data_IF_032085742223
#
_entry.id   IF_032085742223
#
_cell.length_a   1.000
_cell.length_b   1.000
_cell.length_c   1.000
_cell.angle_alpha   90.00
_cell.angle_beta   90.00
_cell.angle_gamma   90.00
#
_symmetry.space_group_name_H-M   'P 1'
#
loop_
_entity.id
_entity.type
_entity.pdbx_description
1 polymer ?
#
# COMPACT_ATOMS: atom_id res chain seq x y z
N UNK A 1 -5.21 11.15 8.06
CA UNK A 1 -4.33 10.10 9.23
C UNK A 1 -2.64 10.02 9.09
N UNK A 2 -2.27 10.43 10.30
CA UNK A 2 -0.97 10.47 10.32
C UNK A 2 -0.12 9.34 9.96
N UNK A 3 -0.59 8.48 10.47
CA UNK A 3 0.56 7.50 10.24
C UNK A 3 -0.12 6.70 8.92
N UNK A 4 -0.58 7.12 8.05
CA UNK A 4 -1.34 6.63 6.29
C UNK A 4 -0.95 7.60 5.59
N UNK A 5 -0.27 7.48 4.56
CA UNK A 5 -0.08 8.44 3.29
C UNK A 5 0.18 7.76 1.97
N UNK A 6 -0.54 8.14 0.81
CA UNK A 6 -0.08 8.10 -0.37
C UNK A 6 1.65 8.65 -0.82
N UNK A 7 2.28 7.58 -0.95
CA UNK A 7 3.46 7.73 -1.04
C UNK A 7 4.01 8.01 -3.26
N UNK A 8 4.34 8.83 -3.78
CA UNK A 8 4.51 8.86 -5.42
C UNK A 8 5.81 7.84 -5.47
N UNK A 9 5.66 7.24 -6.46
CA UNK A 9 6.58 6.48 -7.04
C UNK A 9 7.17 6.88 -7.97
N UNK A 10 8.82 6.27 -8.80
CA UNK A 10 9.31 6.53 -9.63
C UNK A 10 9.49 5.91 -10.19
N UNK A 11 8.64 6.04 -11.43
CA UNK A 11 8.99 5.05 -13.07
C UNK A 11 9.61 5.34 -13.80
N UNK A 12 10.50 4.86 -14.54
CA UNK A 12 11.64 4.16 -15.50
C UNK A 12 10.83 3.93 -16.87
N UNK A 13 10.62 4.21 -18.07
CA UNK A 13 10.06 3.47 -18.64
C UNK A 13 11.12 3.67 -19.94
N UNK A 14 10.86 2.52 -21.18
CA UNK A 14 10.82 3.23 -22.37
C UNK A 14 9.99 2.07 -22.84
N UNK A 15 10.17 2.05 -24.58
CA UNK A 15 9.36 1.17 -25.25
C UNK A 15 9.18 -0.36 -24.89
N UNK A 16 9.67 -1.05 -24.19
CA UNK A 16 9.65 -2.27 -23.48
C UNK A 16 8.61 -2.35 -22.06
N UNK A 17 8.46 -1.07 -21.84
CA UNK A 17 7.43 -1.30 -20.50
C UNK A 17 8.35 0.14 -19.44
N UNK A 18 7.42 -0.20 -18.55
CA UNK A 18 8.04 0.41 -17.08
C UNK A 18 8.57 -0.34 -15.91
N UNK A 19 9.26 0.47 -15.26
CA UNK A 19 9.51 -0.25 -13.87
C UNK A 19 9.99 1.05 -13.04
N UNK A 20 9.48 0.44 -11.73
CA UNK A 20 9.60 0.83 -10.51
C UNK A 20 10.30 0.27 -9.42
N UNK A 21 11.93 0.33 -8.78
CA UNK A 21 12.15 -0.31 -8.06
C UNK A 21 12.09 0.69 -6.46
N UNK A 22 12.07 -0.16 -5.72
CA UNK A 22 11.58 0.19 -4.04
C UNK A 22 12.71 -0.06 -3.34
N UNK A 23 13.61 1.17 -2.75
CA UNK A 23 14.36 0.85 -1.75
C UNK A 23 14.29 1.21 -0.63
N UNK A 24 14.90 0.86 0.56
CA UNK A 24 15.23 1.52 1.99
C UNK A 24 15.27 2.91 1.58
N UNK A 25 15.23 4.10 2.64
CA UNK A 25 15.75 4.79 2.62
C UNK A 25 15.50 5.69 1.51
N UNK A 26 14.49 5.20 0.28
CA UNK A 26 14.47 6.06 -0.81
C UNK A 26 12.93 6.45 -1.21
N UNK A 27 12.43 5.10 -1.45
CA UNK A 27 11.01 5.01 -1.38
C UNK A 27 9.99 4.79 -0.43
N UNK A 28 10.74 3.59 0.44
CA UNK A 28 10.38 3.08 1.42
C UNK A 28 11.14 3.42 2.38
N UNK A 29 10.16 4.00 4.00
CA UNK A 29 10.26 4.41 4.85
C UNK A 29 10.77 3.45 6.22
N UNK A 30 10.99 2.15 5.68
CA UNK A 30 11.38 1.26 6.39
C UNK A 30 12.25 0.20 6.27
N UNK A 31 13.13 -0.69 7.27
CA UNK A 31 13.51 -2.22 6.58
C UNK A 31 12.19 -2.77 5.90
N UNK A 32 12.47 -3.02 4.87
CA UNK A 32 11.56 -4.39 4.14
C UNK A 32 12.03 -5.72 4.79
N UNK A 33 11.27 -6.61 5.40
CA UNK A 33 11.39 -7.84 5.61
C UNK A 33 10.90 -8.67 5.27
N UNK A 34 10.10 -8.37 4.57
CA UNK A 34 9.07 -9.53 3.75
C UNK A 34 7.60 -8.27 2.76
N UNK A 35 8.06 -9.56 1.60
CA UNK A 35 7.05 -9.23 0.50
C UNK A 35 6.23 -10.66 0.08
N UNK A 36 4.88 -9.54 0.23
CA UNK A 36 4.10 -11.03 -0.65
C UNK A 36 2.96 -10.10 -1.70
N UNK A 37 2.17 -10.93 -2.26
CA UNK A 37 1.13 -10.22 -3.00
C UNK A 37 -0.09 -11.00 -2.97
N UNK A 38 -0.74 -10.20 -3.67
CA UNK A 38 -2.23 -11.34 -3.55
C UNK A 38 -2.44 -11.14 -5.05
N UNK A 39 -3.15 -11.86 -5.45
CA UNK A 39 -3.83 -12.28 -7.23
C UNK A 39 -4.94 -12.46 -7.13
N UNK A 40 -6.00 -12.64 -8.06
CA UNK A 40 -6.83 -13.35 -8.44
C UNK A 40 -7.80 -13.04 -7.33
N UNK A 41 -8.26 -12.28 -6.85
CA UNK A 41 -8.83 -12.00 -5.88
C UNK A 41 -9.93 -11.65 -6.31
N UNK A 42 -11.20 -12.20 -6.53
CA UNK A 42 -12.64 -11.91 -6.65
C UNK A 42 -13.18 -10.48 -6.36
N UNK A 43 -13.87 -9.91 -7.58
CA UNK A 43 -14.46 -8.51 -6.99
C UNK A 43 -15.08 -8.26 -6.08
N UNK A 44 -15.09 -7.05 -5.27
CA UNK A 44 -15.80 -6.95 -4.05
C UNK A 44 -15.59 -8.23 -2.25
N UNK A 45 -14.61 -8.48 -2.62
CA UNK A 45 -14.06 -9.75 -1.71
C UNK A 45 -13.46 -9.04 -0.63
N UNK A 46 -13.80 -8.60 0.67
CA UNK A 46 -12.53 -7.77 1.49
C UNK A 46 -11.28 -8.74 1.71
N UNK A 47 -10.54 -8.29 2.18
CA UNK A 47 -9.30 -8.67 2.82
C UNK A 47 -8.51 -8.06 4.02
N UNK A 48 -8.06 -8.85 4.89
CA UNK A 48 -7.39 -8.04 6.16
C UNK A 48 -8.18 -8.01 7.18
N UNK A 49 -8.40 -7.08 7.06
CA UNK A 49 -9.26 -6.38 8.29
C UNK A 49 -8.88 -7.08 10.22
N UNK A 50 -7.27 -6.54 10.03
CA UNK A 50 -6.83 -6.74 11.49
C UNK A 50 -5.87 -5.66 11.14
N UNK A 51 -5.44 -5.25 13.04
CA UNK A 51 -4.39 -4.08 13.32
C UNK A 51 -3.13 -4.98 13.12
N UNK A 52 -2.21 -3.93 12.74
CA UNK A 52 -0.86 -4.41 13.04
C UNK A 52 -0.41 -3.74 13.90
N UNK A 53 0.42 -3.94 15.11
CA UNK A 53 0.64 -3.50 16.01
C UNK A 53 2.30 -2.84 15.96
N UNK A 54 2.75 -3.79 15.58
CA UNK A 54 4.52 -3.85 15.54
C UNK A 54 4.74 -3.14 14.13
N UNK A 55 3.74 -3.62 12.78
CA UNK A 55 4.47 -3.40 11.34
C UNK A 55 4.07 -2.33 10.84
N UNK A 56 5.07 -2.02 10.06
CA UNK A 56 4.86 -0.74 8.89
C UNK A 56 4.33 -1.34 7.41
N UNK A 57 3.88 -0.88 6.12
CA UNK A 57 3.44 -1.65 5.09
C UNK A 57 3.25 -0.67 4.27
N UNK A 58 3.57 -1.16 2.89
CA UNK A 58 3.65 -0.19 1.82
C UNK A 58 2.41 -0.95 0.74
N UNK A 59 1.51 -0.30 0.54
CA UNK A 59 0.63 -1.27 -0.30
C UNK A 59 0.34 -0.97 -1.86
N UNK A 60 0.74 -1.78 -2.63
CA UNK A 60 0.68 -1.36 -4.28
C UNK A 60 -0.09 -1.53 -4.94
N UNK A 61 -1.00 -1.19 -5.73
CA UNK A 61 -1.86 -1.61 -6.47
C UNK A 61 -1.21 -2.12 -7.89
N UNK A 62 -0.38 -3.25 -8.36
CA UNK A 62 -0.03 -3.42 -9.68
C UNK A 62 -0.71 -3.19 -11.25
N UNK A 63 -2.01 -3.50 -10.80
CA UNK A 63 -2.67 -4.30 -11.79
C UNK A 63 -4.27 -3.70 -11.21
N UNK A 64 -4.96 -3.12 -12.12
CA UNK A 64 -6.71 -3.60 -11.55
C UNK A 64 -6.49 -1.92 -11.15
N UNK A 65 -7.46 -2.51 -10.07
CA UNK A 65 -8.00 -1.14 -9.11
C UNK A 65 -8.33 -1.97 -7.67
N UNK A 66 -8.43 -1.64 -6.54
CA UNK A 66 -8.14 -1.56 -5.19
C UNK A 66 -8.69 -0.39 -4.21
N UNK A 67 -9.36 -0.90 -3.78
CA UNK A 67 -9.86 0.16 -2.11
C UNK A 67 -8.96 -0.25 -0.91
N UNK A 68 -8.35 0.35 -0.04
CA UNK A 68 -8.00 0.05 1.08
C UNK A 68 -8.91 1.28 2.01
N UNK A 69 -9.79 0.41 3.27
CA UNK A 69 -10.07 1.06 4.22
C UNK A 69 -9.19 1.22 5.79
N UNK A 70 -8.66 2.43 6.03
CA UNK A 70 -8.02 2.28 7.18
C UNK A 70 -8.69 2.61 8.42
N UNK A 71 -8.32 2.19 9.37
CA UNK A 71 -9.44 2.80 10.46
C UNK A 71 -8.26 2.74 11.87
N UNK A 72 -8.10 3.90 12.76
CA UNK A 72 -7.36 3.82 13.58
C UNK A 72 -7.67 3.81 15.11
N UNK A 73 -8.94 3.11 15.16
CA UNK A 73 -9.41 2.26 15.94
C UNK A 73 -9.76 3.16 17.63
N UNK A 74 -9.90 4.97 16.74
CA UNK A 74 -10.30 5.79 17.83
C UNK A 74 -11.24 6.78 16.97
N UNK A 75 -12.14 5.68 16.19
CA UNK A 75 -13.39 6.64 15.29
C UNK A 75 -13.14 7.12 14.14
N UNK A 76 -11.64 7.25 13.60
CA UNK A 76 -11.16 7.75 12.19
C UNK A 76 -11.22 6.57 11.46
N UNK A 77 -11.52 6.90 10.38
CA UNK A 77 -11.67 5.74 9.34
C UNK A 77 -10.97 7.00 7.50
N UNK A 78 -10.66 6.13 6.80
CA UNK A 78 -10.19 6.61 5.45
C UNK A 78 -10.11 5.80 4.51
N UNK A 79 -10.64 6.07 2.96
CA UNK A 79 -10.80 5.11 2.25
C UNK A 79 -9.63 5.51 1.08
N UNK A 80 -8.78 4.98 0.84
CA UNK A 80 -7.90 5.39 0.01
C UNK A 80 -8.09 4.08 -1.58
N UNK A 81 -8.21 4.78 -2.68
CA UNK A 81 -8.29 4.33 -3.86
C UNK A 81 -7.06 4.26 -4.75
N UNK A 82 -6.30 2.96 -5.23
CA UNK A 82 -5.20 2.36 -5.81
C UNK A 82 -5.24 1.77 -7.24
N UNK A 83 -5.09 2.79 -7.77
CA UNK A 83 -5.35 2.66 -9.34
C UNK A 83 -4.31 2.02 -10.10
N UNK A 84 -3.16 2.46 -9.75
CA UNK A 84 -2.03 2.71 -10.67
C UNK A 84 -0.97 2.04 -10.20
N UNK A 85 0.23 1.46 -10.59
CA UNK A 85 1.61 0.80 -9.64
C UNK A 85 2.46 2.12 -9.28
N UNK A 86 2.30 3.43 -9.97
CA UNK A 86 2.61 4.49 -9.42
C UNK A 86 2.70 5.59 -7.99
N UNK A 87 2.00 4.85 -7.47
CA UNK A 87 1.17 4.97 -6.13
C UNK A 87 1.55 3.88 -5.56
N UNK A 88 2.18 4.40 -4.44
CA UNK A 88 2.01 3.75 -2.74
C UNK A 88 1.15 3.86 -1.39
N UNK A 89 0.46 3.21 -0.78
CA UNK A 89 -0.14 3.43 0.22
C UNK A 89 0.85 3.00 1.87
N UNK A 90 1.40 3.83 2.30
CA UNK A 90 1.69 3.62 3.60
C UNK A 90 0.62 3.89 5.11
N UNK A 91 1.19 2.55 5.47
CA UNK A 91 0.56 2.22 6.50
C UNK A 91 1.50 1.97 7.74
N UNK A 92 1.09 2.93 8.81
CA UNK A 92 2.14 2.70 10.19
C UNK A 92 1.30 1.55 10.86
N UNK A 93 1.98 1.78 12.37
CA UNK A 93 1.84 0.57 13.22
C UNK A 93 0.34 1.14 13.71
N UNK A 94 -0.58 -0.11 14.62
CA UNK A 94 -1.82 0.38 14.79
C UNK A 94 -2.87 0.60 13.99
N UNK A 95 -2.95 0.45 13.22
CA UNK A 95 -3.94 0.62 12.14
C UNK A 95 -4.96 -0.96 11.51
N UNK A 96 -5.92 -0.53 11.62
CA UNK A 96 -6.91 -1.69 10.84
C UNK A 96 -6.80 -1.35 9.56
N UNK A 97 -6.82 -2.34 8.22
CA UNK A 97 -6.87 -2.35 7.01
C UNK A 97 -7.49 -3.28 6.57
#
# INVERSE_FOLDING_TARGET
>A
MDNCRLIELTSHGDNRGSLIALEKEHDVPFDIKRVFYIYDTKRGTPRGQHANKKSEQMLICVSGSCRVKVDNGKGMQEVYELNTPEQALYTGTMLWR
#
